data_IF_064670767715
#
_entry.id   IF_064670767715
#
_cell.length_a   1.000
_cell.length_b   1.000
_cell.length_c   1.000
_cell.angle_alpha   90.00
_cell.angle_beta   90.00
_cell.angle_gamma   90.00
#
_symmetry.space_group_name_H-M   'P 1'
#
loop_
_entity.id
_entity.type
_entity.pdbx_description
1 polymer ?
#
# COMPACT_ATOMS: atom_id res chain seq x y z
N UNK A 1 8.12 -0.53 -9.23
CA UNK A 1 7.10 0.67 -9.58
C UNK A 1 5.78 1.08 -9.36
N UNK A 2 5.61 2.11 -8.46
CA UNK A 2 4.74 2.17 -7.80
C UNK A 2 3.46 2.83 -8.44
N UNK A 3 2.54 3.13 -8.18
CA UNK A 3 1.20 4.14 -9.20
C UNK A 3 1.64 4.85 -10.16
N UNK A 4 2.13 5.91 -9.37
CA UNK A 4 2.80 7.29 -9.45
C UNK A 4 4.19 6.81 -10.77
N UNK A 5 4.68 5.62 -11.13
CA UNK A 5 5.61 5.79 -12.18
C UNK A 5 6.11 6.65 -13.36
N UNK A 6 5.06 7.15 -13.88
CA UNK A 6 5.16 8.41 -14.64
C UNK A 6 5.74 9.83 -13.90
N UNK A 7 5.91 9.91 -13.09
CA UNK A 7 5.91 11.42 -12.34
C UNK A 7 6.60 11.02 -11.45
N UNK A 8 7.14 9.53 -10.48
CA UNK A 8 7.95 9.53 -9.39
C UNK A 8 9.66 9.64 -10.32
N UNK A 9 10.30 9.43 -8.80
CA UNK A 9 11.93 9.75 -9.08
C UNK A 9 12.23 8.49 -8.06
N UNK A 10 13.35 8.62 -9.33
CA UNK A 10 14.21 7.21 -8.55
C UNK A 10 14.39 7.12 -7.41
N UNK A 11 14.86 8.50 -6.81
CA UNK A 11 15.69 8.72 -5.20
C UNK A 11 13.99 8.65 -4.43
N UNK A 12 13.34 9.53 -4.80
CA UNK A 12 11.44 9.33 -3.86
C UNK A 12 11.84 7.30 -3.82
N UNK A 13 11.49 6.66 -5.01
CA UNK A 13 11.38 5.12 -4.73
C UNK A 13 12.15 4.89 -3.33
N UNK A 14 13.99 4.79 -3.58
CA UNK A 14 14.18 4.72 -2.54
C UNK A 14 14.11 5.56 -1.05
N UNK A 15 13.85 6.67 -1.10
CA UNK A 15 13.45 7.41 0.12
C UNK A 15 12.11 6.29 0.97
N UNK A 16 10.96 6.02 0.23
CA UNK A 16 9.96 5.66 0.66
C UNK A 16 9.91 4.28 0.80
N UNK A 17 11.10 3.42 0.28
CA UNK A 17 10.98 2.12 -0.48
C UNK A 17 9.71 1.58 -0.86
N UNK A 18 9.31 2.83 -2.32
CA UNK A 18 7.90 2.68 -2.93
C UNK A 18 7.88 1.31 -2.91
N UNK A 19 6.82 0.57 -3.40
CA UNK A 19 5.78 -0.46 -3.40
C UNK A 19 5.25 -0.08 -4.56
N UNK A 20 4.12 -0.96 -5.24
CA UNK A 20 3.10 -1.07 -6.03
C UNK A 20 2.45 -1.97 -6.84
N UNK A 21 2.06 -2.24 -8.17
CA UNK A 21 1.08 -3.19 -8.56
C UNK A 21 1.74 -4.77 -8.52
N UNK A 22 3.61 -4.63 -9.28
CA UNK A 22 4.02 -5.79 -9.29
C UNK A 22 5.03 -6.14 -8.09
N UNK A 23 4.48 -6.03 -6.88
CA UNK A 23 5.00 -6.24 -5.40
C UNK A 23 5.30 -7.73 -5.57
N UNK A 24 3.77 -7.98 -5.67
CA UNK A 24 3.57 -9.73 -5.70
C UNK A 24 4.48 -10.65 -6.18
N UNK A 25 4.94 -10.59 -7.04
CA UNK A 25 6.58 -10.93 -8.36
C UNK A 25 7.83 -10.14 -7.73
N UNK A 26 7.81 -9.13 -7.51
CA UNK A 26 9.30 -8.54 -7.81
C UNK A 26 9.64 -7.88 -6.37
N UNK A 27 8.57 -7.36 -5.41
CA UNK A 27 8.64 -7.06 -4.15
C UNK A 27 8.82 -5.52 -4.31
N UNK A 28 9.51 -4.93 -3.63
CA UNK A 28 9.51 -3.66 -3.38
C UNK A 28 10.79 -3.01 -3.68
N UNK A 29 11.20 -1.47 -3.39
CA UNK A 29 12.54 -0.87 -3.95
C UNK A 29 13.50 -1.24 -3.72
N UNK A 30 13.46 -1.79 -1.68
CA UNK A 30 14.51 -2.74 -1.49
C UNK A 30 15.29 -3.48 -1.93
N UNK A 31 14.25 -4.45 -2.83
CA UNK A 31 14.54 -6.19 -3.68
C UNK A 31 15.25 -5.47 -4.61
N UNK A 32 15.40 -4.08 -5.02
CA UNK A 32 16.59 -3.98 -6.24
C UNK A 32 17.62 -3.41 -5.93
N UNK A 33 17.68 -2.50 -5.23
CA UNK A 33 18.40 -1.65 -4.77
C UNK A 33 19.97 -2.55 -4.20
N UNK A 34 20.93 -2.26 -5.41
CA UNK A 34 22.30 -2.75 -4.53
C UNK A 34 23.13 -1.84 -3.94
N UNK A 35 23.17 -0.72 -3.95
CA UNK A 35 24.07 0.29 -3.67
C UNK A 35 23.47 1.71 -3.97
N UNK A 36 23.87 2.75 -3.17
CA UNK A 36 23.91 3.72 -2.88
C UNK A 36 25.00 4.73 -2.75
N UNK A 37 25.12 6.02 -3.30
CA UNK A 37 25.94 6.75 -3.11
C UNK A 37 24.73 7.87 -2.25
N UNK A 38 25.99 8.16 -1.31
CA UNK A 38 24.98 8.85 0.23
C UNK A 38 25.78 10.40 0.48
N UNK A 39 24.86 11.28 0.75
CA UNK A 39 25.52 12.45 1.50
C UNK A 39 25.06 12.43 2.83
N UNK A 40 26.07 12.71 3.44
CA UNK A 40 25.33 12.81 4.92
C UNK A 40 25.33 14.42 5.58
N UNK A 41 25.07 14.04 6.67
CA UNK A 41 24.46 15.46 7.19
C UNK A 41 25.72 16.25 7.17
N UNK A 42 26.90 16.10 7.52
CA UNK A 42 28.20 16.89 7.82
C UNK A 42 28.50 17.30 6.43
N UNK A 43 28.09 16.39 5.35
CA UNK A 43 28.49 16.99 3.57
C UNK A 43 29.24 15.55 3.05
N UNK A 44 29.98 14.41 3.83
CA UNK A 44 30.94 13.46 3.50
C UNK A 44 30.23 12.69 2.79
N UNK A 45 30.74 11.89 1.35
CA UNK A 45 29.78 11.63 0.09
C UNK A 45 30.41 9.90 0.51
N UNK A 46 29.26 9.40 1.08
CA UNK A 46 29.88 7.43 1.15
C UNK A 46 29.27 6.77 -0.03
N UNK A 47 29.74 5.48 0.16
CA UNK A 47 28.71 4.39 -0.29
C UNK A 47 28.77 3.08 0.14
N UNK A 48 27.36 2.86 0.26
CA UNK A 48 27.09 1.42 0.78
C UNK A 48 26.48 0.33 -0.41
N UNK A 49 26.66 -0.73 -0.36
CA UNK A 49 26.55 -2.12 -1.29
C UNK A 49 27.43 -1.77 -2.19
N UNK A 50 27.24 -2.50 -3.17
CA UNK A 50 27.66 -2.44 -4.64
C UNK A 50 27.41 -4.11 -5.36
N UNK A 51 28.35 -4.25 -5.90
CA UNK A 51 28.09 -5.18 -7.30
C UNK A 51 27.72 -6.67 -6.57
N UNK A 52 28.45 -6.54 -5.58
CA UNK A 52 28.37 -8.17 -5.12
C UNK A 52 27.13 -8.23 -4.37
N UNK A 53 26.86 -9.61 -4.25
CA UNK A 53 25.35 -9.35 -3.60
C UNK A 53 25.72 -9.36 -1.66
N UNK A 54 26.59 -10.32 -1.81
CA UNK A 54 27.16 -10.45 -0.32
C UNK A 54 28.23 -9.79 0.18
N UNK A 55 28.01 -8.26 0.93
CA UNK A 55 28.99 -7.37 1.45
C UNK A 55 29.46 -8.01 2.89
N UNK A 56 30.90 -7.83 3.35
CA UNK A 56 31.04 -7.95 4.43
C UNK A 56 30.41 -6.54 5.76
N UNK A 57 30.04 -6.68 7.14
CA UNK A 57 29.76 -5.63 7.72
C UNK A 57 28.38 -5.75 7.77
N UNK A 58 27.29 -4.29 8.49
CA UNK A 58 26.08 -4.08 8.53
C UNK A 58 25.69 -3.66 6.97
N UNK A 59 24.45 -3.80 6.63
CA UNK A 59 23.39 -3.42 5.33
C UNK A 59 23.27 -2.20 5.76
N UNK A 60 24.41 -1.36 5.48
CA UNK A 60 23.76 0.11 5.55
C UNK A 60 22.72 0.59 3.96
N UNK A 61 22.94 -0.19 2.95
CA UNK A 61 22.01 -0.02 1.88
C UNK A 61 20.30 0.17 2.76
N UNK A 62 20.29 -1.57 3.12
CA UNK A 62 19.00 -1.70 3.73
C UNK A 62 18.22 -0.50 4.81
N UNK A 63 19.26 -0.07 5.39
CA UNK A 63 18.96 1.17 6.48
C UNK A 63 18.30 2.45 6.32
N UNK A 64 19.18 2.67 4.78
CA UNK A 64 19.02 3.60 4.13
C UNK A 64 17.77 4.04 3.38
N UNK A 65 17.12 2.84 2.40
CA UNK A 65 16.19 2.68 1.84
C UNK A 65 14.74 2.88 2.59
N UNK A 66 14.02 3.47 2.42
CA UNK A 66 12.62 4.01 3.70
C UNK A 66 12.85 4.69 4.25
N UNK A 67 14.11 5.00 4.34
CA UNK A 67 14.39 6.28 5.69
C UNK A 67 13.89 7.63 5.21
N UNK A 68 13.29 7.62 4.44
CA UNK A 68 12.21 9.08 3.53
C UNK A 68 12.99 10.62 4.33
N UNK A 69 14.22 10.08 3.69
CA UNK A 69 15.40 11.31 3.73
C UNK A 69 15.81 11.73 4.90
N UNK A 70 15.46 11.14 6.18
CA UNK A 70 16.19 11.08 7.38
C UNK A 70 17.60 10.71 7.89
N UNK A 71 18.20 9.79 7.48
CA UNK A 71 19.26 9.77 7.43
C UNK A 71 20.36 10.01 6.63
N UNK A 72 20.16 9.98 4.98
CA UNK A 72 20.84 10.86 3.81
C UNK A 72 20.28 11.29 2.52
N UNK A 73 21.07 11.72 2.36
CA UNK A 73 20.68 12.43 0.82
C UNK A 73 20.96 11.56 -0.36
N UNK A 74 19.99 10.82 -0.69
CA UNK A 74 20.68 9.83 -2.03
C UNK A 74 21.19 10.64 -3.38
N UNK A 75 22.54 10.32 -3.70
CA UNK A 75 22.76 11.03 -5.45
C UNK A 75 22.76 10.00 -6.17
N UNK A 76 23.10 8.95 -5.87
CA UNK A 76 23.63 7.73 -7.29
C UNK A 76 22.64 6.63 -6.37
N UNK A 77 22.03 5.74 -7.26
CA UNK A 77 21.50 4.31 -7.09
C UNK A 77 22.17 3.35 -7.66
N UNK A 78 22.62 1.95 -7.23
CA UNK A 78 22.64 1.13 -7.96
C UNK A 78 21.57 -0.25 -8.35
N UNK A 79 20.73 -0.54 -9.15
CA UNK A 79 19.59 -0.99 -9.34
C UNK A 79 20.17 -2.19 -10.04
N UNK A 80 19.62 -3.38 -9.62
CA UNK A 80 19.39 -4.76 -10.36
C UNK A 80 18.41 -4.79 -11.72
N UNK A 81 18.76 -5.06 -12.81
CA UNK A 81 17.94 -5.02 -13.69
C UNK A 81 17.25 -6.59 -14.11
N UNK A 82 16.23 -6.42 -14.42
CA UNK A 82 15.29 -7.22 -14.73
C UNK A 82 14.98 -7.79 -16.49
N UNK A 83 14.75 -8.91 -16.82
CA UNK A 83 14.84 -9.07 -18.52
C UNK A 83 13.39 -8.98 -18.87
N UNK A 84 13.15 -8.25 -19.92
CA UNK A 84 11.73 -8.11 -20.11
C UNK A 84 11.02 -9.43 -19.90
N UNK A 85 9.37 -10.04 -19.88
CA UNK A 85 8.92 -10.93 -20.11
C UNK A 85 8.57 -11.17 -21.83
N UNK A 86 8.53 -11.86 -21.98
CA UNK A 86 8.11 -12.54 -23.89
C UNK A 86 7.20 -12.17 -23.81
N UNK A 87 5.66 -12.59 -23.02
CA UNK A 87 4.78 -12.53 -22.77
C UNK A 87 3.91 -11.67 -21.56
N UNK A 88 2.75 -11.20 -22.02
CA UNK A 88 2.25 -10.67 -21.06
C UNK A 88 0.83 -10.60 -21.10
N UNK A 89 -0.66 -11.21 -20.25
CA UNK A 89 -1.58 -11.31 -20.25
C UNK A 89 -2.29 -10.46 -19.22
N UNK A 90 -3.21 -9.81 -19.70
CA UNK A 90 -4.09 -8.95 -18.58
C UNK A 90 -5.55 -9.54 -18.76
N UNK A 91 -6.02 -10.17 -17.54
CA UNK A 91 -7.53 -10.03 -17.62
C UNK A 91 -8.42 -9.26 -16.23
N UNK A 92 -9.41 -9.01 -16.75
CA UNK A 92 -10.11 -8.23 -16.16
C UNK A 92 -11.61 -8.97 -15.73
N UNK A 93 -11.51 -9.51 -14.83
CA UNK A 93 -12.81 -10.20 -13.91
C UNK A 93 -13.61 -9.29 -12.57
N UNK A 94 -14.80 -9.07 -13.16
CA UNK A 94 -15.91 -8.62 -12.23
C UNK A 94 -16.85 -9.20 -11.01
N UNK A 95 -17.37 -9.07 -10.30
CA UNK A 95 -17.65 -9.48 -9.44
C UNK A 95 -18.91 -8.92 -8.90
N UNK A 96 -20.18 -9.74 -8.39
CA UNK A 96 -21.64 -9.01 -7.38
C UNK A 96 -20.75 -8.49 -6.15
N UNK A 97 -19.30 -8.93 -5.44
CA UNK A 97 -19.31 -8.84 -4.11
C UNK A 97 -17.32 -8.88 -4.32
N UNK A 98 -17.26 -7.94 -3.19
CA UNK A 98 -15.90 -8.07 -2.40
C UNK A 98 -15.00 -9.04 -2.18
N UNK A 99 -16.14 -9.71 -1.03
CA UNK A 99 -16.11 -11.44 -1.02
C UNK A 99 -15.63 -12.37 -1.78
N UNK A 100 -16.11 -12.61 -2.64
CA UNK A 100 -16.01 -13.19 -3.90
C UNK A 100 -14.64 -13.00 -4.80
N UNK A 101 -14.34 -11.67 -5.10
CA UNK A 101 -13.56 -11.13 -5.54
C UNK A 101 -12.08 -11.50 -4.85
N UNK A 102 -12.18 -11.70 -3.25
CA UNK A 102 -11.02 -11.38 -2.30
C UNK A 102 -10.82 -12.72 -2.14
N UNK A 103 -11.43 -14.11 -1.94
CA UNK A 103 -12.23 -15.10 -2.11
C UNK A 103 -10.85 -15.74 -3.73
N UNK A 104 -11.41 -15.38 -4.60
CA UNK A 104 -10.62 -15.58 -6.56
C UNK A 104 -9.12 -15.41 -6.23
N UNK A 105 -8.86 -14.27 -5.39
CA UNK A 105 -7.34 -13.78 -4.93
C UNK A 105 -6.31 -14.57 -4.09
N UNK A 106 -7.20 -15.34 -3.03
CA UNK A 106 -6.67 -16.26 -1.63
C UNK A 106 -6.28 -17.49 -3.11
N UNK A 107 -7.76 -18.18 -3.69
CA UNK A 107 -7.25 -19.50 -4.25
C UNK A 107 -6.51 -19.37 -5.30
N UNK A 108 -6.04 -18.12 -6.45
CA UNK A 108 -5.51 -17.78 -7.00
C UNK A 108 -3.88 -18.49 -6.88
N UNK A 109 -3.71 -17.76 -5.75
CA UNK A 109 -2.01 -18.07 -4.73
C UNK A 109 -2.18 -19.49 -3.98
N UNK A 110 -3.23 -19.77 -3.76
CA UNK A 110 -3.28 -21.29 -3.17
C UNK A 110 -3.01 -22.46 -4.24
N UNK A 111 -3.37 -22.14 -5.73
CA UNK A 111 -3.09 -23.20 -6.35
C UNK A 111 -1.52 -22.67 -7.41
N UNK A 112 -1.18 -22.01 -6.54
CA UNK A 112 0.46 -21.97 -6.88
C UNK A 112 0.77 -20.97 -8.02
N UNK A 113 -0.32 -20.47 -8.46
CA UNK A 113 -0.02 -19.42 -9.79
C UNK A 113 0.13 -17.95 -9.11
N UNK A 114 1.04 -17.43 -9.31
CA UNK A 114 1.78 -16.36 -8.43
C UNK A 114 1.76 -15.32 -9.68
N UNK A 115 0.76 -14.31 -10.03
CA UNK A 115 0.71 -13.32 -10.76
C UNK A 115 1.88 -11.76 -10.96
N UNK A 116 1.99 -11.46 -11.93
CA UNK A 116 2.90 -10.48 -11.67
C UNK A 116 1.77 -9.36 -11.14
N UNK A 117 0.56 -8.73 -11.00
CA UNK A 117 -0.21 -7.86 -10.25
C UNK A 117 -1.63 -8.72 -9.96
N UNK A 118 -1.85 -8.45 -9.22
CA UNK A 118 -3.22 -8.56 -8.71
C UNK A 118 -4.36 -7.74 -7.93
N UNK A 119 -4.72 -6.69 -9.17
CA UNK A 119 -5.44 -5.48 -8.03
C UNK A 119 -6.96 -5.24 -8.05
N UNK A 120 -7.28 -5.00 -6.97
CA UNK A 120 -8.53 -4.54 -6.97
C UNK A 120 -9.35 -3.36 -6.63
N UNK A 121 -10.16 -3.47 -7.04
CA UNK A 121 -11.27 -2.26 -7.07
C UNK A 121 -12.68 -2.33 -6.36
N UNK A 122 -13.30 -1.58 -5.32
CA UNK A 122 -15.13 -2.26 -4.79
C UNK A 122 -15.86 -1.27 -6.14
N UNK A 123 -16.65 -1.37 -5.56
CA UNK A 123 -18.11 -0.76 -6.55
C UNK A 123 -17.86 0.73 -6.44
N UNK A 124 -17.55 1.07 -5.27
CA UNK A 124 -17.34 2.89 -5.79
C UNK A 124 -16.08 3.27 -6.47
N UNK A 125 -15.17 2.51 -6.13
CA UNK A 125 -14.16 2.82 -6.56
C UNK A 125 -13.89 2.72 -8.29
N UNK A 126 -14.83 1.55 -8.47
CA UNK A 126 -14.92 1.27 -10.11
C UNK A 126 -16.07 2.30 -10.72
N UNK A 127 -17.13 3.02 -9.97
CA UNK A 127 -17.50 3.60 -10.87
C UNK A 127 -17.23 4.61 -10.94
N UNK A 128 -16.16 5.40 -9.79
CA UNK A 128 -15.50 6.67 -9.63
C UNK A 128 -14.93 6.32 -10.93
N UNK A 129 -14.02 5.89 -11.17
CA UNK A 129 -13.25 5.33 -12.35
C UNK A 129 -14.07 5.94 -13.83
N UNK A 130 -14.62 4.47 -13.39
CA UNK A 130 -15.54 4.91 -14.70
C UNK A 130 -15.99 5.75 -14.89
N UNK A 131 -17.01 6.75 -14.13
CA UNK A 131 -17.41 8.27 -14.97
C UNK A 131 -16.63 9.11 -15.06
N UNK A 132 -15.21 9.09 -14.70
CA UNK A 132 -14.19 9.54 -15.27
C UNK A 132 -13.53 9.43 -16.31
N UNK A 133 -13.41 8.10 -16.23
CA UNK A 133 -12.31 8.08 -17.80
C UNK A 133 -12.53 6.92 -18.84
N UNK A 134 -13.79 6.35 -18.21
CA UNK A 134 -14.52 5.69 -19.26
C UNK A 134 -13.87 4.31 -20.11
N UNK A 135 -13.25 3.72 -19.23
CA UNK A 135 -12.21 2.68 -19.64
C UNK A 135 -12.98 1.44 -19.64
N UNK A 136 -14.04 1.59 -19.43
CA UNK A 136 -15.37 0.30 -20.03
C UNK A 136 -15.71 -0.44 -18.88
N UNK A 137 -15.17 -0.30 -17.68
CA UNK A 137 -15.67 -0.91 -16.43
C UNK A 137 -17.11 -0.78 -16.33
N UNK A 138 -17.91 -2.31 -15.76
CA UNK A 138 -19.28 -2.10 -15.49
C UNK A 138 -19.33 -1.27 -14.36
N UNK A 139 -20.60 -0.17 -14.58
CA UNK A 139 -20.68 0.47 -13.39
C UNK A 139 -21.54 0.49 -11.97
N UNK A 140 -22.22 -0.96 -12.47
CA UNK A 140 -23.00 -1.86 -11.13
C UNK A 140 -21.84 -2.54 -10.46
N UNK A 141 -20.76 -2.88 -10.66
CA UNK A 141 -19.91 -4.24 -10.07
C UNK A 141 -20.04 -3.98 -9.01
N UNK A 142 -19.57 -4.67 -8.18
CA UNK A 142 -19.19 -4.86 -6.38
C UNK A 142 -18.12 -4.57 -6.27
N UNK A 143 -17.55 -5.57 -6.69
CA UNK A 143 -15.86 -5.62 -7.21
C UNK A 143 -15.11 -6.01 -8.63
N UNK A 144 -14.14 -5.72 -8.99
CA UNK A 144 -13.16 -5.56 -9.93
C UNK A 144 -11.71 -6.24 -9.78
N UNK A 145 -11.31 -7.20 -10.24
CA UNK A 145 -9.68 -7.45 -10.23
C UNK A 145 -9.03 -7.28 -11.72
N UNK A 146 -8.25 -6.66 -11.94
CA UNK A 146 -7.34 -6.53 -12.86
C UNK A 146 -6.12 -7.32 -12.47
N UNK A 147 -5.88 -8.79 -13.24
CA UNK A 147 -4.55 -9.73 -12.94
C UNK A 147 -4.05 -9.61 -13.78
N UNK A 148 -2.50 -9.57 -13.92
CA UNK A 148 -1.53 -9.43 -14.76
C UNK A 148 -0.40 -10.87 -15.21
N UNK A 149 -0.33 -11.62 -15.76
CA UNK A 149 0.73 -12.83 -16.08
C UNK A 149 1.19 -12.52 -16.86
N UNK A 150 2.81 -12.69 -16.59
CA UNK A 150 3.86 -12.43 -17.53
C UNK A 150 4.85 -13.31 -17.32
N UNK A 151 5.35 -14.22 -18.41
CA UNK A 151 7.08 -14.67 -18.23
C UNK A 151 6.62 -15.62 -19.71
N UNK A 152 7.30 -16.63 -19.85
CA UNK A 152 7.26 -17.64 -21.27
C UNK A 152 5.79 -17.23 -21.79
N UNK A 153 6.09 -17.34 -23.38
CA UNK A 153 4.17 -17.53 -23.84
C UNK A 153 3.76 -18.81 -23.08
N UNK A 154 3.90 -19.64 -23.30
CA UNK A 154 3.29 -21.20 -23.10
C UNK A 154 2.94 -20.89 -21.39
N UNK A 155 4.00 -21.19 -20.24
CA UNK A 155 3.15 -20.69 -19.56
C UNK A 155 2.08 -19.56 -18.91
N UNK A 156 2.40 -18.58 -19.64
CA UNK A 156 1.58 -17.65 -19.79
C UNK A 156 -0.15 -17.94 -19.81
N UNK A 157 -0.12 -18.20 -20.81
CA UNK A 157 -1.11 -19.09 -21.80
C UNK A 157 -1.69 -20.22 -20.77
N UNK A 158 -1.19 -21.12 -20.54
CA UNK A 158 -1.49 -22.07 -19.37
C UNK A 158 -2.44 -21.63 -18.31
N UNK A 159 -1.48 -20.65 -17.17
CA UNK A 159 -1.53 -19.55 -16.13
C UNK A 159 -3.26 -19.32 -16.59
N UNK A 160 -3.25 -18.06 -17.31
CA UNK A 160 -4.38 -17.49 -18.04
C UNK A 160 -5.93 -18.00 -17.89
N UNK A 161 -5.65 -19.58 -18.41
CA UNK A 161 -6.47 -20.47 -18.92
C UNK A 161 -7.20 -20.91 -17.54
N UNK A 162 -5.83 -21.19 -16.38
CA UNK A 162 -6.37 -21.75 -15.16
C UNK A 162 -7.26 -20.54 -14.15
N UNK A 163 -6.54 -19.31 -14.77
CA UNK A 163 -6.84 -17.82 -13.63
C UNK A 163 -8.18 -17.27 -14.60
N UNK A 164 -9.03 -17.69 -15.59
CA UNK A 164 -9.87 -17.07 -16.20
C UNK A 164 -11.33 -18.26 -15.42
N UNK A 165 -10.58 -19.43 -15.72
CA UNK A 165 -11.60 -20.56 -15.35
C UNK A 165 -11.85 -20.26 -13.97
N UNK A 166 -10.82 -20.24 -12.89
CA UNK A 166 -11.00 -20.16 -11.32
C UNK A 166 -11.72 -18.62 -10.92
N UNK A 167 -11.79 -17.26 -11.73
CA UNK A 167 -12.53 -16.57 -11.64
C UNK A 167 -13.81 -16.61 -12.06
N UNK A 168 -14.26 -17.42 -13.02
CA UNK A 168 -15.97 -17.99 -13.48
C UNK A 168 -16.28 -19.37 -12.29
N UNK A 169 -15.12 -20.01 -11.88
CA UNK A 169 -15.97 -21.04 -10.72
C UNK A 169 -16.11 -19.82 -9.07
N UNK A 170 -15.68 -19.32 -9.16
CA UNK A 170 -15.63 -17.84 -8.09
C UNK A 170 -16.74 -16.93 -8.22
N UNK A 171 -17.53 -17.15 -9.17
CA UNK A 171 -18.35 -16.04 -9.41
C UNK A 171 -18.65 -14.82 -10.15
N UNK A 172 -17.57 -15.20 -10.82
CA UNK A 172 -17.11 -13.80 -11.63
C UNK A 172 -18.41 -13.62 -12.94
N UNK A 173 -19.18 -12.58 -13.00
CA UNK A 173 -20.09 -12.28 -14.07
C UNK A 173 -19.81 -12.16 -15.58
N UNK A 174 -18.26 -11.51 -15.26
CA UNK A 174 -17.69 -11.54 -16.37
C UNK A 174 -16.43 -11.60 -16.45
N UNK A 175 -15.47 -11.90 -17.18
CA UNK A 175 -13.88 -12.53 -17.41
C UNK A 175 -13.68 -12.06 -18.69
N UNK A 176 -12.54 -11.21 -19.36
CA UNK A 176 -12.21 -11.11 -20.33
C UNK A 176 -10.51 -11.28 -19.74
N UNK A 177 -10.14 -11.79 -21.16
CA UNK A 177 -9.01 -11.06 -21.34
C UNK A 177 -8.60 -9.81 -22.41
N UNK A 178 -7.55 -8.92 -22.35
CA UNK A 178 -7.26 -7.53 -22.91
C UNK A 178 -6.99 -8.38 -24.39
N UNK A 179 -7.57 -8.07 -25.15
CA UNK A 179 -7.70 -8.20 -26.68
C UNK A 179 -6.23 -7.57 -27.05
N UNK A 180 -5.72 -6.43 -26.93
CA UNK A 180 -4.19 -6.05 -27.32
C UNK A 180 -3.74 -4.74 -26.60
N UNK A 181 -2.27 -4.75 -26.71
CA UNK A 181 -1.85 -3.61 -26.07
C UNK A 181 -2.54 -2.40 -25.27
N UNK A 182 -3.21 -1.83 -26.39
CA UNK A 182 -4.05 -0.77 -26.11
C UNK A 182 -5.08 -0.72 -25.45
N UNK A 183 -5.88 -1.93 -25.34
CA UNK A 183 -6.60 -2.63 -24.49
C UNK A 183 -6.30 -2.29 -22.62
N UNK A 184 -5.07 -3.13 -22.80
CA UNK A 184 -4.78 -3.46 -21.59
C UNK A 184 -4.00 -1.99 -20.84
N UNK A 185 -3.15 -1.29 -21.67
CA UNK A 185 -3.06 0.32 -21.32
C UNK A 185 -4.09 1.15 -20.40
N UNK A 186 -5.77 0.46 -21.00
CA UNK A 186 -6.62 1.32 -20.74
C UNK A 186 -7.49 1.19 -19.47
N UNK A 187 -6.86 -0.29 -19.26
CA UNK A 187 -7.50 -0.86 -18.11
C UNK A 187 -6.50 -0.80 -16.89
N UNK A 188 -5.11 -0.76 -17.23
CA UNK A 188 -4.34 -0.16 -16.36
C UNK A 188 -4.01 1.45 -16.01
N UNK A 189 -4.62 2.38 -16.71
CA UNK A 189 -4.50 3.73 -16.94
C UNK A 189 -6.29 3.73 -16.18
N UNK A 190 -7.15 3.43 -16.05
CA UNK A 190 -7.99 3.00 -14.93
C UNK A 190 -7.72 2.66 -13.52
N UNK A 191 -7.19 1.54 -13.38
CA UNK A 191 -6.73 1.67 -12.10
C UNK A 191 -5.95 2.27 -11.33
N UNK A 192 -4.88 2.75 -11.85
CA UNK A 192 -3.52 3.40 -11.55
C UNK A 192 -4.43 5.10 -11.53
N UNK A 193 -5.37 5.26 -12.22
CA UNK A 193 -5.97 6.82 -12.32
C UNK A 193 -7.24 6.72 -10.86
N UNK A 194 -7.47 5.77 -10.07
CA UNK A 194 -8.39 5.68 -9.18
C UNK A 194 -8.68 6.96 -7.89
N UNK A 195 -7.37 6.98 -7.51
CA UNK A 195 -6.81 7.99 -6.94
C UNK A 195 -7.41 9.15 -7.47
N UNK A 196 -7.42 9.61 -8.54
CA UNK A 196 -8.26 10.72 -8.84
C UNK A 196 -9.43 10.76 -9.27
N UNK A 197 -9.77 9.65 -9.62
CA UNK A 197 -11.23 9.59 -10.59
C UNK A 197 -12.08 9.80 -8.68
N UNK A 198 -12.08 9.49 -7.92
CA UNK A 198 -12.66 10.04 -5.78
C UNK A 198 -12.85 11.21 -6.01
N UNK A 199 -12.36 12.23 -6.65
CA UNK A 199 -12.12 13.79 -6.68
C UNK A 199 -13.59 13.78 -7.34
N UNK A 200 -14.22 12.98 -8.34
CA UNK A 200 -15.46 13.44 -8.77
C UNK A 200 -16.49 12.98 -7.76
N UNK A 201 -16.64 12.63 -6.71
CA UNK A 201 -17.23 11.62 -5.62
C UNK A 201 -17.34 12.38 -4.98
N UNK A 202 -16.77 13.16 -4.18
CA UNK A 202 -16.72 14.38 -2.97
C UNK A 202 -15.38 15.14 -3.51
N UNK A 203 -15.59 16.21 -2.35
CA UNK A 203 -14.58 17.19 -2.29
C UNK A 203 -13.42 16.99 -1.77
N UNK A 204 -13.73 16.49 -1.13
CA UNK A 204 -12.20 15.81 -0.02
C UNK A 204 -12.52 14.30 0.01
N UNK A 205 -11.59 13.98 0.14
CA UNK A 205 -10.88 12.12 1.26
C UNK A 205 -9.64 11.89 1.51
N UNK A 206 -9.67 11.02 2.48
CA UNK A 206 -9.03 11.13 3.47
C UNK A 206 -7.72 9.74 2.75
N UNK A 207 -6.81 9.53 2.15
CA UNK A 207 -6.28 8.10 2.16
C UNK A 207 -5.93 7.72 3.07
N UNK A 208 -5.76 5.87 3.50
CA UNK A 208 -5.19 5.53 3.96
C UNK A 208 -4.44 4.08 2.96
N UNK A 209 -3.31 3.84 3.69
CA UNK A 209 -2.34 3.00 2.94
C UNK A 209 -1.99 1.93 3.92
N UNK A 210 -2.75 1.21 4.52
CA UNK A 210 -2.25 -0.29 5.35
C UNK A 210 -2.01 -1.10 4.86
N UNK A 211 -1.28 -1.83 5.89
CA UNK A 211 -1.00 -3.87 5.02
C UNK A 211 -1.87 -4.50 6.07
N UNK A 212 -2.04 -5.72 5.57
CA UNK A 212 -2.86 -6.51 6.69
C UNK A 212 -2.37 -7.94 6.02
N UNK A 213 -1.95 -9.08 6.77
CA UNK A 213 -1.49 -10.43 6.11
C UNK A 213 -2.58 -10.54 5.08
N UNK A 214 -2.25 -10.84 3.64
CA UNK A 214 -2.91 -11.22 2.87
C UNK A 214 -4.38 -12.83 2.26
N UNK A 215 -3.77 -13.36 3.93
CA UNK A 215 -5.08 -14.53 4.44
C UNK A 215 -5.85 -13.29 5.38
N UNK A 216 -5.83 -12.58 5.54
CA UNK A 216 -6.60 -11.21 6.28
C UNK A 216 -7.35 -10.25 5.60
N UNK A 217 -6.48 -9.86 4.08
CA UNK A 217 -7.71 -9.28 3.01
C UNK A 217 -9.25 -9.24 3.10
N UNK A 218 -9.92 -10.35 2.88
CA UNK A 218 -11.63 -10.33 2.97
C UNK A 218 -11.77 -10.04 4.80
N UNK A 219 -11.09 -10.28 5.62
CA UNK A 219 -11.85 -9.49 6.70
C UNK A 219 -11.38 -8.35 6.45
N UNK A 220 -10.40 -7.67 6.55
CA UNK A 220 -10.14 -6.48 6.56
C UNK A 220 -11.14 -5.27 5.53
N UNK A 221 -11.57 -5.92 4.39
CA UNK A 221 -12.21 -5.13 3.49
C UNK A 221 -14.18 -5.11 4.22
N UNK A 222 -14.38 -6.70 5.06
CA UNK A 222 -15.28 -6.21 5.44
C UNK A 222 -15.57 -5.14 6.61
N UNK A 223 -14.31 -5.52 7.90
CA UNK A 223 -14.47 -4.00 8.66
C UNK A 223 -14.32 -2.93 8.12
N UNK A 224 -13.62 -2.92 7.07
CA UNK A 224 -13.82 -1.22 6.35
C UNK A 224 -15.03 -1.06 5.84
N UNK A 225 -15.93 -2.38 5.43
CA UNK A 225 -17.36 -2.22 5.25
C UNK A 225 -17.90 -1.26 6.84
N UNK A 226 -17.88 -1.90 7.77
CA UNK A 226 -18.15 -1.44 9.00
C UNK A 226 -18.12 -0.50 9.44
N UNK A 227 -16.67 0.30 9.21
CA UNK A 227 -16.11 1.31 9.96
C UNK A 227 -16.88 2.31 8.63
N UNK A 228 -16.79 2.23 7.43
CA UNK A 228 -17.86 2.93 6.94
C UNK A 228 -19.50 3.79 7.64
N UNK A 229 -20.04 2.22 7.46
CA UNK A 229 -21.61 2.19 7.98
C UNK A 229 -21.10 2.80 9.35
N UNK A 230 -20.64 2.34 10.42
CA UNK A 230 -20.67 3.12 11.92
C UNK A 230 -20.46 4.30 11.94
N UNK A 231 -19.48 5.16 10.76
CA UNK A 231 -19.42 6.72 10.72
C UNK A 231 -19.87 7.22 9.29
N UNK A 232 -20.78 6.35 9.20
CA UNK A 232 -21.97 7.03 7.91
C UNK A 232 -21.15 7.86 7.27
N UNK A 233 -19.71 7.59 6.31
CA UNK A 233 -19.06 7.99 5.49
C UNK A 233 -19.34 6.97 4.84
N UNK A 234 -18.89 7.13 2.99
CA UNK A 234 -18.51 6.28 2.16
C UNK A 234 -16.87 6.22 1.95
N UNK A 235 -16.57 5.14 2.16
CA UNK A 235 -14.98 4.29 1.86
C UNK A 235 -15.15 3.92 0.59
N UNK A 236 -13.85 4.44 -0.38
CA UNK A 236 -13.54 3.78 -1.87
C UNK A 236 -12.65 2.77 -1.65
N UNK A 237 -12.16 1.54 -1.86
CA UNK A 237 -10.87 0.65 -1.23
C UNK A 237 -10.94 0.42 -2.63
N UNK A 238 -9.41 0.78 -3.19
CA UNK A 238 -8.89 0.06 -4.11
C UNK A 238 -7.56 -0.65 -3.48
N UNK A 239 -6.82 -1.67 -3.96
CA UNK A 239 -6.06 -2.70 -3.24
C UNK A 239 -5.17 -3.16 -4.24
N UNK A 240 -3.79 -3.60 -4.06
CA UNK A 240 -2.61 -4.80 -4.08
C UNK A 240 -3.06 -5.41 -3.56
N UNK A 241 -4.27 -6.29 -4.35
CA UNK A 241 -5.07 -7.54 -3.46
C UNK A 241 -3.60 -8.56 -3.42
N UNK A 242 -2.67 -8.75 -4.23
CA UNK A 242 -1.12 -9.49 -4.25
C UNK A 242 -0.94 -9.43 -2.97
N UNK A 243 -0.43 -8.55 -2.43
CA UNK A 243 0.62 -8.15 -1.30
C UNK A 243 -0.17 -8.06 0.16
N UNK A 244 -1.57 -7.27 -0.22
CA UNK A 244 -2.25 -7.50 1.08
C UNK A 244 -2.40 -5.62 1.51
N UNK A 245 -1.41 -4.97 0.19
CA UNK A 245 -1.44 -3.41 0.73
C UNK A 245 -3.16 -2.81 0.60
N UNK A 246 -3.88 -2.19 1.09
CA UNK A 246 -4.80 -1.50 1.51
C UNK A 246 -5.39 0.05 1.20
N UNK A 247 -5.79 0.68 0.22
CA UNK A 247 -5.75 2.12 0.36
C UNK A 247 -7.64 2.48 0.05
N UNK A 248 -7.60 2.47 1.64
CA UNK A 248 -9.26 2.85 1.81
C UNK A 248 -8.85 4.61 1.99
N UNK A 249 -10.22 4.97 1.24
CA UNK A 249 -10.58 6.49 0.97
C UNK A 249 -11.72 6.92 1.48
N UNK A 250 -11.84 7.35 2.56
CA UNK A 250 -12.96 7.94 3.15
C UNK A 250 -13.46 9.52 2.55
N UNK A 251 -14.53 9.27 2.03
CA UNK A 251 -14.91 10.60 1.46
C UNK A 251 -15.74 11.70 2.38
N UNK A 252 -15.21 12.41 1.94
CA UNK A 252 -15.96 13.58 3.10
C UNK A 252 -16.10 15.30 2.57
N UNK A 253 -16.91 16.17 2.94
CA UNK A 253 -16.63 17.37 2.95
C UNK A 253 -16.21 18.29 3.83
N UNK A 254 -14.54 18.51 3.21
CA UNK A 254 -13.74 19.20 4.95
C UNK A 254 -14.56 20.20 5.22
N UNK A 255 -15.68 21.00 4.91
CA UNK A 255 -16.05 22.50 5.05
C UNK A 255 -17.34 22.26 6.01
N UNK A 256 -17.88 20.84 6.40
CA UNK A 256 -18.37 20.27 7.20
C UNK A 256 -17.82 19.36 8.85
N UNK A 257 -17.56 20.68 9.49
CA UNK A 257 -16.93 19.96 10.96
C UNK A 257 -17.02 18.61 11.16
N UNK A 258 -18.26 18.12 10.98
CA UNK A 258 -18.78 17.04 11.89
C UNK A 258 -18.64 15.78 10.90
N UNK A 259 -18.53 15.59 9.43
CA UNK A 259 -18.07 15.07 9.07
C UNK A 259 -16.42 15.14 8.66
N UNK A 260 -15.81 15.88 8.77
CA UNK A 260 -14.05 16.36 9.48
C UNK A 260 -13.80 15.04 10.46
N UNK A 261 -14.46 15.07 11.47
CA UNK A 261 -13.69 14.59 13.16
C UNK A 261 -14.09 13.16 12.66
N UNK A 262 -15.55 12.98 11.71
CA UNK A 262 -16.21 11.35 11.87
C UNK A 262 -15.37 10.56 10.99
N UNK A 263 -14.33 11.24 10.00
CA UNK A 263 -13.33 10.76 8.90
C UNK A 263 -12.29 11.01 9.66
N UNK A 264 -11.58 11.88 10.67
CA UNK A 264 -10.30 11.06 11.36
C UNK A 264 -10.69 10.41 12.01
N UNK A 265 -11.46 9.90 12.72
CA UNK A 265 -11.71 8.81 13.83
C UNK A 265 -12.01 7.57 13.19
N UNK A 266 -12.70 7.42 11.70
CA UNK A 266 -12.90 6.45 10.77
C UNK A 266 -11.20 5.82 10.39
N UNK A 267 -10.56 6.91 10.32
CA UNK A 267 -8.86 6.85 9.70
C UNK A 267 -8.08 6.25 10.64
N UNK A 268 -8.35 6.69 11.68
CA UNK A 268 -7.81 5.84 12.84
C UNK A 268 -8.32 4.63 13.29
N UNK A 269 -10.22 4.03 13.40
CA UNK A 269 -10.22 2.79 13.43
C UNK A 269 -9.65 1.71 12.02
N UNK A 270 -9.43 2.86 10.83
CA UNK A 270 -8.87 1.61 9.45
C UNK A 270 -7.63 1.34 10.31
N UNK A 271 -6.49 2.65 11.13
CA UNK A 271 -5.12 1.93 11.32
C UNK A 271 -5.45 1.03 13.01
N UNK A 272 -6.34 1.06 13.31
CA UNK A 272 -6.31 0.25 14.87
C UNK A 272 -6.66 -1.37 13.95
N UNK A 273 -7.79 -1.29 13.12
CA UNK A 273 -8.03 -2.83 12.69
C UNK A 273 -6.83 -3.66 11.89
N UNK A 274 -6.22 -2.43 11.52
CA UNK A 274 -5.02 -3.05 10.47
C UNK A 274 -3.56 -3.80 11.38
N UNK A 275 -3.63 -2.58 12.45
CA UNK A 275 -2.74 -3.21 13.57
C UNK A 275 -2.88 -4.57 14.40
N UNK A 276 -4.38 -4.51 14.31
CA UNK A 276 -5.03 -5.88 15.02
C UNK A 276 -5.10 -6.99 14.41
N UNK A 277 -5.40 -6.91 12.84
CA UNK A 277 -4.99 -7.98 12.16
C UNK A 277 -3.51 -8.92 11.93
N UNK A 278 -2.44 -8.19 12.32
CA UNK A 278 -1.18 -8.24 12.36
C UNK A 278 -0.22 -7.51 11.18
N UNK A 279 -0.77 -6.40 10.46
CA UNK A 279 -0.10 -5.58 9.63
C UNK A 279 0.40 -4.49 10.10
N UNK A 280 0.31 -3.47 9.21
CA UNK A 280 1.13 -2.34 9.63
C UNK A 280 0.15 -1.34 9.53
N UNK A 281 0.16 0.20 9.69
CA UNK A 281 0.10 1.24 9.23
C UNK A 281 0.34 2.03 8.48
N UNK A 282 1.37 1.52 7.06
CA UNK A 282 2.00 1.67 5.77
C UNK A 282 2.41 0.99 4.88
N UNK A 283 1.85 0.86 4.12
CA UNK A 283 2.62 -0.52 2.83
C UNK A 283 3.49 0.11 1.75
N UNK A 284 3.30 1.51 1.58
CA UNK A 284 3.71 2.25 0.83
C UNK A 284 4.45 3.46 0.49
N UNK A 285 3.52 4.22 1.01
CA UNK A 285 3.50 5.49 0.88
C UNK A 285 4.50 6.56 2.11
N UNK A 286 4.87 5.39 2.69
CA UNK A 286 5.80 6.18 3.71
C UNK A 286 5.00 6.62 5.35
N UNK A 287 5.57 7.02 6.67
CA UNK A 287 5.02 7.56 7.79
C UNK A 287 4.78 8.96 7.90
N UNK A 288 5.78 9.54 6.95
CA UNK A 288 5.84 10.99 7.28
C UNK A 288 5.96 11.75 8.18
N UNK A 289 4.93 12.88 8.24
CA UNK A 289 3.96 13.85 9.11
C UNK A 289 2.36 13.32 9.65
N UNK A 290 2.05 12.54 8.77
CA UNK A 290 0.79 12.12 8.85
C UNK A 290 0.38 10.54 9.76
N UNK A 291 1.31 9.89 9.42
CA UNK A 291 0.82 8.71 10.43
C UNK A 291 2.49 8.32 11.39
N UNK A 292 2.79 9.49 11.97
CA UNK A 292 3.69 9.89 12.77
C UNK A 292 3.00 9.22 14.50
N UNK A 293 1.71 9.58 14.66
CA UNK A 293 1.17 10.00 15.56
C UNK A 293 0.40 8.04 16.10
N UNK A 294 0.78 7.35 15.24
CA UNK A 294 0.02 5.32 14.93
C UNK A 294 1.23 5.00 15.16
N UNK A 295 2.65 5.40 15.19
CA UNK A 295 3.90 4.49 15.44
C UNK A 295 3.95 4.16 17.15
N UNK A 296 3.70 4.69 17.62
CA UNK A 296 3.28 3.98 19.40
C UNK A 296 2.27 2.83 19.53
N UNK A 297 1.77 2.82 17.92
CA UNK A 297 0.36 1.79 18.35
C UNK A 297 1.14 0.67 17.72
N UNK A 298 1.97 0.44 16.88
CA UNK A 298 2.81 -0.32 16.43
C UNK A 298 3.84 -0.87 17.20
N UNK A 299 4.95 -0.12 17.75
CA UNK A 299 6.53 0.19 18.32
C UNK A 299 6.13 -0.09 20.23
N UNK A 300 6.96 -0.28 20.21
CA UNK A 300 7.27 -0.18 21.90
C UNK A 300 7.66 1.13 22.18
N UNK A 301 8.25 1.79 23.26
CA UNK A 301 8.62 3.24 23.77
C UNK A 301 10.42 2.56 23.60
N UNK A 302 10.72 1.51 23.70
CA UNK A 302 11.89 0.97 23.73
C UNK A 302 12.16 0.73 22.30
N UNK A 303 11.80 0.20 21.12
CA UNK A 303 11.83 -0.12 19.79
C UNK A 303 11.77 1.60 19.03
N UNK A 304 11.05 2.14 19.71
CA UNK A 304 11.07 4.05 19.19
C UNK A 304 12.43 4.99 19.32
N UNK A 305 12.86 4.37 20.68
CA UNK A 305 14.05 5.24 21.66
C UNK A 305 15.40 4.38 20.60
N UNK A 306 15.51 3.60 20.27
CA UNK A 306 16.37 2.56 19.28
C UNK A 306 16.41 3.12 18.14
N UNK A 307 15.24 3.42 17.12
CA UNK A 307 15.05 3.99 16.15
C UNK A 307 15.92 6.14 15.98
N UNK A 308 15.15 6.21 17.14
CA UNK A 308 15.63 7.59 16.97
C UNK A 308 17.15 7.74 18.01
N UNK A 309 18.09 6.47 18.59
CA UNK A 309 19.42 6.47 18.43
C UNK A 309 20.10 6.49 16.72
N UNK A 310 19.64 5.36 16.31
CA UNK A 310 19.72 5.62 14.77
C UNK A 310 19.90 6.36 14.23
N UNK A 311 18.72 7.26 13.95
CA UNK A 311 18.64 8.64 13.33
C UNK A 311 19.73 9.53 14.00
N UNK A 312 20.09 10.03 14.96
CA UNK A 312 21.20 10.55 15.74
C UNK A 312 22.93 10.03 14.99
N UNK A 313 22.73 9.13 15.24
CA UNK A 313 23.66 8.57 14.28
C UNK A 313 24.26 8.97 13.08
N UNK A 314 23.45 9.06 12.48
CA UNK A 314 23.36 9.57 11.03
C UNK A 314 22.95 11.19 10.70
N UNK A 315 22.86 11.97 11.93
CA UNK A 315 22.45 13.24 11.84
C UNK A 315 22.00 13.88 12.78
N UNK A 316 23.25 14.12 13.78
CA UNK A 316 22.83 14.47 15.05
C UNK A 316 22.72 15.09 15.38
N UNK A 317 22.45 16.88 14.32
CA UNK A 317 21.96 17.81 14.69
C UNK A 317 20.89 18.36 14.20
N UNK A 318 19.80 17.03 13.56
CA UNK A 318 18.75 16.58 12.75
C UNK A 318 18.45 18.17 11.51
N UNK A 319 19.06 17.73 10.88
CA UNK A 319 19.43 18.84 9.34
C UNK A 319 18.56 17.97 8.55
N UNK A 320 18.27 16.78 8.33
CA UNK A 320 17.79 15.88 7.58
C UNK A 320 16.61 15.19 7.88
N UNK A 321 15.55 15.98 6.51
CA UNK A 321 13.82 15.76 6.50
C UNK A 321 13.77 16.02 8.08
N UNK A 322 13.51 17.06 9.22
CA UNK A 322 13.45 17.05 10.39
C UNK A 322 11.84 17.16 9.84
N UNK A 323 11.48 16.54 11.50
CA UNK A 323 9.69 16.02 11.99
C UNK A 323 9.51 15.10 10.89
N UNK A 324 9.95 14.31 10.32
CA UNK A 324 9.50 13.04 9.94
C UNK A 324 9.92 11.61 10.37
N UNK A 325 8.62 10.87 10.21
CA UNK A 325 8.73 9.51 10.91
C UNK A 325 8.65 9.48 12.30
N UNK A 326 9.31 9.71 13.12
CA UNK A 326 9.74 9.78 14.56
C UNK A 326 8.49 10.79 15.56
N UNK A 327 7.79 10.13 16.39
CA UNK A 327 7.23 11.33 17.03
C UNK A 327 7.79 12.30 17.87
N UNK A 328 7.41 13.91 17.85
CA UNK A 328 8.43 14.43 18.25
C UNK A 328 7.89 14.83 19.77
N UNK A 329 8.92 14.70 20.68
CA UNK A 329 8.64 15.09 22.14
C UNK A 329 8.20 16.35 22.47
N UNK A 330 7.08 16.53 22.63
CA UNK A 330 6.09 18.07 22.87
C UNK A 330 5.38 18.94 21.95
N UNK A 331 5.22 18.23 20.82
CA UNK A 331 4.42 18.45 19.83
C UNK A 331 2.68 18.28 20.07
N UNK A 332 2.40 19.09 20.62
CA UNK A 332 1.31 19.52 21.63
C UNK A 332 0.16 19.58 20.70
N UNK A 333 0.18 19.39 19.37
CA UNK A 333 -1.77 19.61 18.81
C UNK A 333 -1.89 18.66 18.28
N UNK A 334 -1.54 17.61 17.90
CA UNK A 334 -1.51 16.04 16.85
C UNK A 334 -2.17 15.09 18.11
N UNK A 335 -0.87 14.90 18.57
CA UNK A 335 -1.09 13.65 19.64
C UNK A 335 -2.27 14.27 20.75
N UNK A 336 -2.65 15.40 20.91
CA UNK A 336 -4.12 15.64 22.19
C UNK A 336 -5.16 15.27 20.97
N UNK A 337 -5.27 15.73 19.90
CA UNK A 337 -5.90 15.12 18.96
C UNK A 337 -6.51 13.45 18.76
N UNK A 338 -5.99 12.60 18.53
CA UNK A 338 -5.60 11.35 18.48
C UNK A 338 -5.82 10.77 19.83
N UNK A 339 -5.32 10.96 20.88
CA UNK A 339 -5.06 10.50 22.34
C UNK A 339 -6.48 10.57 22.86
N UNK A 340 -7.33 11.58 22.46
CA UNK A 340 -8.83 12.12 23.06
C UNK A 340 -9.82 11.54 22.43
N UNK A 341 -9.60 11.25 20.96
CA UNK A 341 -10.76 10.11 20.65
C UNK A 341 -10.33 8.63 21.27
N UNK A 342 -9.16 8.29 21.46
CA UNK A 342 -8.33 7.21 22.10
C UNK A 342 -8.80 6.73 23.58
N UNK A 343 -8.81 7.62 24.42
CA UNK A 343 -9.55 8.18 25.79
C UNK A 343 -11.01 7.78 26.06
N UNK A 344 -11.78 7.76 24.71
CA UNK A 344 -13.45 7.66 24.80
C UNK A 344 -13.65 5.82 24.37
N UNK A 345 -12.31 5.62 24.11
CA UNK A 345 -12.64 3.85 23.13
C UNK A 345 -11.68 2.92 24.82
N UNK A 346 -10.91 3.34 25.32
CA UNK A 346 -10.25 2.72 26.09
C UNK A 346 -11.13 2.08 27.32
N UNK A 347 -12.36 2.11 27.60
CA UNK A 347 -13.45 2.21 27.97
C UNK A 347 -14.19 0.63 28.19
N UNK A 348 -13.15 0.27 27.11
CA UNK A 348 -13.62 -1.62 26.90
C UNK A 348 -12.70 -2.01 27.27
N UNK A 349 -12.52 -3.49 27.88
CA UNK A 349 -11.14 -3.93 28.35
C UNK A 349 -11.05 -4.89 26.87
N UNK A 350 -9.79 -4.64 26.57
CA UNK A 350 -9.15 -5.80 25.66
C UNK A 350 -9.16 -7.06 26.00
N UNK A 351 -9.43 -8.14 24.99
CA UNK A 351 -8.71 -9.42 25.47
C UNK A 351 -7.62 -9.52 25.61
N UNK A 352 -6.57 -10.30 26.15
CA UNK A 352 -5.31 -10.23 26.55
C UNK A 352 -4.52 -11.04 25.43
N UNK A 353 -3.63 -10.55 25.08
CA UNK A 353 -2.66 -11.07 23.50
C UNK A 353 -1.96 -11.77 24.44
N UNK A 354 -2.52 -13.70 24.35
CA UNK A 354 -1.50 -14.47 24.66
C UNK A 354 -0.39 -14.60 23.23
N UNK A 355 0.86 -14.02 23.52
CA UNK A 355 2.36 -14.82 22.53
C UNK A 355 2.51 -15.75 22.62
N UNK A 356 2.67 -16.53 21.78
CA UNK A 356 2.91 -17.83 21.70
C UNK A 356 4.14 -18.08 22.08
N UNK A 357 4.66 -18.71 22.58
CA UNK A 357 6.40 -19.44 23.04
C UNK A 357 6.55 -19.87 21.95
N UNK A 358 8.06 -19.92 21.70
CA UNK A 358 8.72 -20.74 20.64
C UNK A 358 8.57 -21.10 19.40
#
# INVERSE_FOLDING_TARGET
DPSSQPVCTIGGNVAENAGGPHCLAYGVTANHVLGLELVLADGHVVWTGGLAPDRPGYDLTGVVVGSEGTLAIVTKVLVRLLPRPEEVRTILAVFETVEAASQTVSETIAQGILPVALEMMDGLSTQAVERAMRVGLPPDAGAVLLIELEGRREEVEAQAGAVADLCQRQGARLVRTAASAAERARLWAGRKGARGALGKLAPNYYVHDVVVPRSRVPEALRRIGQIAERYSLPIATYLHAGDGNLHPNILFDARDPDQFERAMAAGAAIVAMAIELGGSITGEHGVGTEKRAFLPWLFSAEDLAFMERLRRAFDPDGRLNPEKILPTPGGCGEVRRASRLTARERSTPAPASGRPSS
#
